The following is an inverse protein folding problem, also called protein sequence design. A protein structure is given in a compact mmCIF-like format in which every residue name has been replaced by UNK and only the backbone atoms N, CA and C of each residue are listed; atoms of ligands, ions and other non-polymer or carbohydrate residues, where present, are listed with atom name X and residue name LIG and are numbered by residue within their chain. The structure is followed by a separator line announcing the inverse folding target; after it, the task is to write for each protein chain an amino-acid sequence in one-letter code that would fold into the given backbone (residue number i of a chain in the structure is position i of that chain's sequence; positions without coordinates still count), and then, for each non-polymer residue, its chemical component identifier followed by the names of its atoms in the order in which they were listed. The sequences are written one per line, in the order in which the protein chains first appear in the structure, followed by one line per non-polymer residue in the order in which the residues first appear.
data_IF_301719135505
#
_entry.id   IF_301719135505
#
_cell.length_a   1.000
_cell.length_b   1.000
_cell.length_c   1.000
_cell.angle_alpha   90.00
_cell.angle_beta   90.00
_cell.angle_gamma   90.00
#
_symmetry.space_group_name_H-M   'P 1'
#
loop_
_entity.id
_entity.type
_entity.pdbx_description
1 polymer ?
#
# COMPACT_ATOMS: atom_id res chain seq x y z
N UNK A 1 -4.19 -3.68 7.71
CA UNK A 1 -4.83 -2.49 6.36
C UNK A 1 -5.69 -3.33 5.45
N UNK A 2 -7.07 -3.20 5.07
CA UNK A 2 -7.73 -4.20 4.32
C UNK A 2 -8.49 -3.47 3.04
N UNK A 3 -8.25 -2.74 1.94
CA UNK A 3 -8.91 -2.64 0.59
C UNK A 3 -9.74 -2.95 0.88
N UNK A 4 -11.08 -2.60 0.70
CA UNK A 4 -12.06 -3.32 0.21
C UNK A 4 -13.37 -2.43 -0.34
N UNK A 5 -14.29 -2.94 -1.20
CA UNK A 5 -15.89 -2.42 -2.10
C UNK A 5 -16.64 -3.70 -2.12
N UNK A 6 -17.41 -3.38 -1.65
CA UNK A 6 -18.61 -4.42 -1.30
C UNK A 6 -18.02 -5.86 -0.89
N UNK A 7 -17.26 -5.89 0.34
CA UNK A 7 -17.16 -7.44 0.74
C UNK A 7 -17.66 -7.61 2.09
N UNK A 8 -19.22 -7.36 2.58
CA UNK A 8 -20.23 -7.72 3.24
C UNK A 8 -20.05 -8.94 3.88
N UNK A 9 -19.75 -9.82 2.71
CA UNK A 9 -19.73 -11.38 3.13
C UNK A 9 -18.51 -12.12 3.75
N UNK A 10 -17.31 -11.27 3.72
CA UNK A 10 -16.13 -12.01 3.79
C UNK A 10 -15.26 -10.80 4.90
N UNK A 11 -15.45 -9.51 4.97
CA UNK A 11 -14.77 -8.98 5.79
C UNK A 11 -14.71 -9.32 7.11
N UNK A 12 -16.05 -9.62 7.59
CA UNK A 12 -16.05 -9.84 8.71
C UNK A 12 -15.00 -11.59 9.33
N UNK A 13 -14.71 -11.97 8.73
CA UNK A 13 -14.10 -13.41 8.84
C UNK A 13 -12.58 -12.90 8.17
N UNK A 14 -12.38 -12.26 7.59
CA UNK A 14 -10.68 -11.91 7.31
C UNK A 14 -10.41 -10.74 8.66
N UNK A 15 -10.70 -10.22 8.93
CA UNK A 15 -10.91 -9.31 10.32
C UNK A 15 -10.91 -10.30 11.74
N UNK A 16 -11.39 -11.39 11.91
CA UNK A 16 -11.61 -11.88 12.55
C UNK A 16 -10.29 -13.50 12.81
N UNK A 17 -10.11 -13.52 11.59
CA UNK A 17 -8.66 -14.03 10.82
C UNK A 17 -6.99 -13.71 11.60
N UNK A 18 -7.49 -12.56 12.00
CA UNK A 18 -6.26 -11.85 12.10
C UNK A 18 -5.48 -12.02 13.31
N UNK A 19 -3.95 -13.07 13.34
CA UNK A 19 -3.64 -13.19 15.02
C UNK A 19 -3.10 -12.57 15.72
N UNK A 20 -4.32 -11.78 16.00
CA UNK A 20 -4.16 -10.38 17.00
C UNK A 20 -3.42 -10.77 18.25
N UNK A 21 -3.76 -12.41 18.75
CA UNK A 21 -3.25 -12.08 20.43
C UNK A 21 -1.93 -13.36 19.95
N UNK A 22 -1.42 -13.95 19.23
CA UNK A 22 -0.12 -14.11 18.91
C UNK A 22 0.65 -12.90 18.41
N UNK A 23 -0.02 -12.24 18.11
CA UNK A 23 0.89 -11.11 17.36
C UNK A 23 1.32 -10.05 18.92
N UNK A 24 0.33 -9.69 19.50
CA UNK A 24 0.23 -9.49 20.99
C UNK A 24 1.69 -10.10 22.30
N UNK A 25 1.74 -11.63 22.08
CA UNK A 25 2.62 -12.03 22.73
C UNK A 25 3.76 -11.72 22.31
N UNK A 26 4.38 -11.71 20.53
CA UNK A 26 5.17 -10.94 20.37
C UNK A 26 5.42 -9.62 20.76
N UNK A 27 4.73 -9.07 21.37
CA UNK A 27 4.82 -7.76 21.62
C UNK A 27 4.85 -6.63 20.44
N UNK A 28 3.47 -6.87 19.75
CA UNK A 28 2.91 -5.92 19.00
C UNK A 28 1.42 -5.70 19.22
N UNK A 29 1.42 -4.34 19.65
CA UNK A 29 -0.17 -3.71 19.24
C UNK A 29 -0.64 -3.77 17.98
N UNK A 30 -1.43 -4.35 17.90
CA UNK A 30 -2.50 -4.62 16.77
C UNK A 30 -3.65 -4.07 16.29
N UNK A 31 -3.35 -2.58 15.71
CA UNK A 31 -4.42 -1.74 14.94
C UNK A 31 -5.28 -2.05 13.60
N UNK A 32 -6.58 -2.06 13.33
CA UNK A 32 -7.01 -2.85 12.05
C UNK A 32 -7.42 -1.89 11.71
N UNK A 33 -7.14 -0.93 9.66
CA UNK A 33 -7.22 -0.05 9.18
C UNK A 33 -8.12 -0.49 7.68
N UNK A 34 -9.68 -0.62 7.81
CA UNK A 34 -10.04 -0.61 6.44
C UNK A 34 -9.99 0.59 5.92
N UNK A 35 -9.55 0.33 4.38
CA UNK A 35 -9.27 1.38 3.60
C UNK A 35 -10.90 0.94 2.67
N UNK A 36 -12.18 2.02 2.72
CA UNK A 36 -13.55 1.48 2.07
C UNK A 36 -13.14 2.56 0.62
N UNK A 37 -13.92 1.66 -0.40
CA UNK A 37 -14.05 2.09 -1.64
C UNK A 37 -15.31 2.65 -1.97
N UNK A 38 -16.31 3.12 -1.35
CA UNK A 38 -17.67 3.84 -1.54
C UNK A 38 -18.28 2.50 -1.43
N UNK A 39 -18.33 1.46 -0.35
CA UNK A 39 -18.99 0.18 -0.27
C UNK A 39 -20.64 0.73 -0.37
N UNK A 40 -21.54 0.06 -1.02
CA UNK A 40 -22.68 0.09 -0.77
C UNK A 40 -23.59 -0.60 0.10
N UNK A 41 -23.15 -1.74 0.23
CA UNK A 41 -23.31 -3.10 1.40
C UNK A 41 -23.11 -2.50 3.11
N UNK A 42 -23.07 -3.50 3.30
CA UNK A 42 -22.76 -3.70 5.09
C UNK A 42 -21.40 -3.46 5.34
N UNK A 43 -20.46 -3.58 4.15
CA UNK A 43 -19.36 -4.08 4.74
C UNK A 43 -18.26 -2.84 5.94
N UNK A 44 -18.69 -2.06 5.80
CA UNK A 44 -18.19 -0.58 6.98
C UNK A 44 -18.93 -0.43 7.99
N UNK A 45 -20.31 -1.21 8.44
CA UNK A 45 -21.13 -1.37 9.07
C UNK A 45 -20.36 -2.72 10.35
N UNK A 46 -19.89 -3.80 8.93
CA UNK A 46 -19.45 -5.24 9.81
C UNK A 46 -17.88 -4.84 10.19
N UNK A 47 -17.65 -4.06 9.11
CA UNK A 47 -15.86 -3.67 10.07
C UNK A 47 -15.54 -2.73 10.70
N UNK A 48 -16.66 -1.77 11.46
CA UNK A 48 -16.54 -0.92 12.29
C UNK A 48 -17.07 -1.48 13.75
N UNK A 49 -18.19 -2.97 13.62
CA UNK A 49 -18.49 -3.32 14.41
C UNK A 49 -17.41 -4.42 15.13
N UNK A 50 -16.45 -4.93 14.42
CA UNK A 50 -15.40 -5.86 14.48
C UNK A 50 -14.43 -4.81 15.17
N UNK A 51 -13.99 -3.73 15.86
CA UNK A 51 -13.59 -3.23 16.28
C UNK A 51 -12.65 -2.39 14.76
N UNK A 52 -12.66 -2.51 13.69
CA UNK A 52 -11.66 -1.82 12.82
C UNK A 52 -11.73 -0.17 12.56
N UNK A 53 -10.85 0.37 12.40
CA UNK A 53 -10.74 1.79 11.99
C UNK A 53 -11.38 1.76 10.45
N UNK A 54 -12.25 2.79 10.02
CA UNK A 54 -12.35 2.70 8.61
C UNK A 54 -12.32 4.05 7.79
N UNK A 55 -11.43 3.98 6.72
CA UNK A 55 -11.35 5.30 6.23
C UNK A 55 -11.90 4.94 4.84
N UNK A 56 -12.92 6.17 4.15
CA UNK A 56 -13.46 6.07 3.01
C UNK A 56 -12.50 6.95 2.28
N UNK A 57 -12.20 6.31 1.39
CA UNK A 57 -10.77 6.96 -0.03
C UNK A 57 -11.68 8.30 -0.51
N UNK A 58 -11.20 9.22 -1.27
CA UNK A 58 -11.10 9.88 -2.30
C UNK A 58 -11.29 9.29 -3.20
N UNK A 59 -12.27 9.77 -4.14
CA UNK A 59 -12.18 8.71 -5.59
C UNK A 59 -12.23 7.68 -5.84
N UNK A 60 -12.26 6.99 -7.04
CA UNK A 60 -12.51 5.59 -6.90
C UNK A 60 -10.74 4.57 -7.21
N UNK A 61 -10.90 2.80 -7.00
CA UNK A 61 -9.66 2.12 -7.63
C UNK A 61 -8.82 2.03 -6.06
N UNK A 62 -8.45 0.85 -6.00
CA UNK A 62 -7.25 0.31 -4.95
C UNK A 62 -6.46 1.05 -4.93
N UNK A 63 -5.61 1.36 -6.11
CA UNK A 63 -4.83 2.23 -5.85
C UNK A 63 -5.06 3.39 -5.41
N UNK A 64 -6.26 4.61 -5.43
CA UNK A 64 -6.41 5.28 -5.11
C UNK A 64 -6.75 5.28 -3.80
N UNK A 65 -7.35 4.47 -3.04
CA UNK A 65 -7.04 4.45 -1.65
C UNK A 65 -5.76 4.07 -0.69
N UNK A 66 -4.70 3.37 -1.10
CA UNK A 66 -3.39 3.13 -1.17
C UNK A 66 -2.79 3.92 -0.85
N UNK A 67 -2.59 4.65 -2.05
CA UNK A 67 -1.88 6.08 -2.07
C UNK A 67 -1.86 6.49 -1.33
N UNK A 68 -3.61 7.16 -1.35
CA UNK A 68 -3.90 8.44 0.11
C UNK A 68 -3.15 8.05 1.16
N UNK A 69 -3.47 6.97 1.90
CA UNK A 69 -2.83 6.38 3.38
C UNK A 69 -1.16 6.29 3.28
N UNK A 70 -0.76 6.06 1.61
CA UNK A 70 0.64 5.90 2.33
C UNK A 70 1.33 7.09 2.27
N UNK A 71 0.55 8.07 1.50
CA UNK A 71 0.84 9.70 1.35
C UNK A 71 0.90 10.35 2.79
N UNK A 72 0.49 9.50 3.93
CA UNK A 72 0.05 10.69 4.87
C UNK A 72 1.17 10.27 5.95
N UNK A 73 2.30 9.24 5.51
CA UNK A 73 3.26 9.15 6.25
C UNK A 73 4.43 10.25 5.81
N UNK A 74 4.11 10.78 4.58
CA UNK A 74 4.87 11.67 4.19
C UNK A 74 4.95 13.10 5.01
N UNK A 75 5.32 13.65 5.29
CA UNK A 75 5.29 15.08 6.63
C UNK A 75 5.01 16.27 6.14
N UNK A 76 5.52 16.04 4.62
CA UNK A 76 5.37 17.38 4.19
C UNK A 76 3.66 17.33 3.38
N UNK A 77 3.52 16.39 2.89
CA UNK A 77 1.85 16.13 2.74
C UNK A 77 0.70 16.00 3.65
N UNK A 78 1.38 16.00 4.83
CA UNK A 78 0.46 16.00 6.09
C UNK A 78 0.09 17.30 6.17
N UNK A 79 1.04 18.17 6.21
CA UNK A 79 1.02 19.59 6.55
C UNK A 79 0.17 20.08 5.65
N UNK A 80 0.61 20.12 3.98
CA UNK A 80 -0.34 20.86 3.43
C UNK A 80 -1.98 19.59 3.56
N UNK A 81 -2.16 18.86 3.70
CA UNK A 81 -3.35 18.48 3.38
C UNK A 81 -4.11 19.12 4.96
N UNK A 82 -3.55 18.53 6.29
CA UNK A 82 -4.20 19.53 7.38
C UNK A 82 -4.57 21.03 6.84
N UNK A 83 -4.03 21.60 6.30
CA UNK A 83 -4.27 23.06 6.33
C UNK A 83 -5.42 23.01 5.35
N UNK A 84 -5.84 22.13 4.84
CA UNK A 84 -7.28 21.69 3.21
C UNK A 84 -8.01 21.30 4.02
N UNK A 85 -7.83 20.84 4.72
CA UNK A 85 -9.52 19.70 5.23
C UNK A 85 -9.79 20.22 6.58
N UNK A 86 -10.46 21.60 6.58
CA UNK A 86 -11.32 21.90 7.68
C UNK A 86 -12.37 21.28 8.41
N UNK A 87 -12.51 20.82 7.27
CA UNK A 87 -14.24 19.53 7.67
C UNK A 87 -14.30 17.84 7.79
N UNK A 88 -13.15 17.67 7.70
CA UNK A 88 -12.74 16.10 7.43
C UNK A 88 -12.12 15.56 8.60
N UNK A 89 -12.21 16.47 9.69
CA UNK A 89 -11.07 15.88 10.50
C UNK A 89 -11.32 14.56 11.41
N UNK A 90 -12.36 14.05 11.68
CA UNK A 90 -12.14 12.87 13.12
C UNK A 90 -11.87 11.65 12.57
N UNK A 91 -12.74 11.50 10.80
CA UNK A 91 -12.06 10.09 10.69
C UNK A 91 -10.81 10.01 10.25
N UNK A 92 -10.23 10.61 9.83
CA UNK A 92 -8.87 11.02 9.03
C UNK A 92 -7.74 10.81 10.07
N UNK A 93 -7.75 11.36 11.06
CA UNK A 93 -7.01 11.51 11.86
C UNK A 93 -6.96 10.37 13.12
N UNK A 94 -7.93 9.50 12.95
CA UNK A 94 -7.92 8.22 13.62
C UNK A 94 -6.84 7.15 12.77
N UNK A 95 -7.63 7.26 11.18
CA UNK A 95 -6.67 6.71 9.84
C UNK A 95 -4.91 7.17 10.57
N UNK A 96 -5.00 8.53 10.63
CA UNK A 96 -3.66 8.78 10.47
C UNK A 96 -2.85 8.22 11.75
N UNK A 97 -3.77 8.46 12.84
CA UNK A 97 -2.84 7.75 14.02
C UNK A 97 -2.04 6.58 14.28
N UNK A 98 -2.77 5.33 13.45
CA UNK A 98 -2.36 4.17 13.04
C UNK A 98 -1.26 3.74 12.69
N UNK A 99 -1.19 4.80 11.34
CA UNK A 99 -0.15 4.68 10.51
C UNK A 99 1.22 5.70 10.93
N UNK A 100 0.95 6.69 11.70
CA UNK A 100 2.36 7.52 11.84
C UNK A 100 3.00 6.51 13.14
N UNK A 101 2.73 5.68 14.04
CA UNK A 101 3.28 5.28 15.39
C UNK A 101 3.42 3.40 14.95
N UNK A 102 2.92 2.67 14.08
CA UNK A 102 3.13 1.49 13.28
C UNK A 102 4.74 1.04 12.92
N UNK A 103 4.81 0.54 13.50
CA UNK A 103 6.39 -0.45 12.98
C UNK A 103 6.29 -0.97 11.80
N UNK A 104 5.09 -2.06 11.59
CA UNK A 104 4.56 -2.49 10.50
C UNK A 104 3.68 -1.99 9.75
N UNK A 105 3.40 -2.44 8.50
CA UNK A 105 2.04 -1.96 8.15
C UNK A 105 2.47 -3.37 7.32
N UNK A 106 0.85 -4.22 7.47
CA UNK A 106 0.74 -5.23 6.45
C UNK A 106 -0.35 -5.04 5.92
N UNK A 107 -0.93 -4.98 4.57
CA UNK A 107 -1.90 -4.98 3.51
C UNK A 107 -2.46 -6.66 3.08
N UNK A 108 -3.76 -6.77 2.88
CA UNK A 108 -4.49 -7.78 2.47
C UNK A 108 -5.50 -7.24 2.36
N UNK A 109 -6.31 -8.04 0.75
CA UNK A 109 -7.24 -8.07 0.39
C UNK A 109 -8.62 -8.69 0.80
N UNK A 110 -9.86 -7.51 1.08
CA UNK A 110 -10.71 -7.64 1.86
C UNK A 110 -12.08 -8.88 1.32
N UNK A 111 -12.04 -9.68 0.72
CA UNK A 111 -12.76 -11.00 -0.52
C UNK A 111 -12.01 -11.97 -0.14
N UNK A 112 -11.51 -12.23 0.86
CA UNK A 112 -11.22 -13.72 1.65
C UNK A 112 -10.19 -14.36 0.81
N UNK A 113 -9.81 -14.12 -0.31
CA UNK A 113 -8.99 -15.23 -0.85
C UNK A 113 -7.58 -14.90 0.19
N UNK A 114 -7.33 -14.26 0.63
CA UNK A 114 -6.02 -14.47 1.52
C UNK A 114 -5.95 -14.85 2.89
N UNK A 115 -5.64 -15.39 3.40
CA UNK A 115 -5.92 -16.17 4.88
C UNK A 115 -5.30 -15.25 5.79
N UNK A 116 -5.88 -14.35 6.44
CA UNK A 116 -5.18 -13.42 7.48
C UNK A 116 -4.15 -13.82 8.55
N UNK A 117 -4.57 -15.19 8.94
CA UNK A 117 -3.28 -15.78 9.75
C UNK A 117 -1.78 -15.71 9.08
N UNK A 118 -1.72 -15.67 8.16
CA UNK A 118 -0.02 -15.35 7.45
C UNK A 118 0.12 -14.05 7.49
N UNK A 119 0.01 -13.18 8.51
CA UNK A 119 -0.18 -11.65 8.73
C UNK A 119 1.62 -12.18 9.53
N UNK A 120 0.89 -13.14 10.85
CA UNK A 120 2.32 -13.53 11.07
C UNK A 120 3.37 -13.92 11.07
N UNK A 121 3.58 -14.69 9.89
CA UNK A 121 4.50 -15.03 9.02
C UNK A 121 5.30 -13.45 7.98
N UNK A 122 4.47 -12.92 7.92
CA UNK A 122 4.82 -11.67 6.94
C UNK A 122 5.70 -10.83 7.83
N UNK A 123 5.03 -10.60 8.97
CA UNK A 123 5.58 -9.70 10.44
C UNK A 123 6.78 -10.48 10.79
N UNK A 124 7.34 -11.65 11.13
CA UNK A 124 8.29 -12.73 11.35
C UNK A 124 9.16 -12.35 10.15
N UNK A 125 8.79 -12.59 9.03
CA UNK A 125 9.98 -12.37 8.25
C UNK A 125 10.46 -10.50 7.97
N UNK A 126 9.78 -9.19 8.56
CA UNK A 126 10.14 -7.69 8.22
C UNK A 126 10.66 -7.98 9.62
N UNK A 127 10.66 -8.74 10.91
CA UNK A 127 12.19 -8.81 12.18
C UNK A 127 12.84 -9.18 11.18
N UNK A 128 13.19 -10.11 10.60
CA UNK A 128 14.38 -10.30 10.01
C UNK A 128 15.16 -9.67 9.12
N UNK A 129 14.27 -7.99 8.91
CA UNK A 129 15.25 -7.32 8.11
C UNK A 129 15.07 -7.36 6.95
N UNK A 130 13.76 -7.29 6.40
CA UNK A 130 12.88 -6.84 5.42
C UNK A 130 12.60 -5.90 5.39
N UNK A 131 12.67 -5.07 4.25
CA UNK A 131 11.74 -3.77 4.27
C UNK A 131 10.31 -3.95 3.34
N UNK A 132 10.36 -5.25 2.80
CA UNK A 132 9.05 -4.74 1.90
C UNK A 132 8.54 -7.08 1.28
N UNK A 133 7.75 -7.08 1.99
CA UNK A 133 7.49 -8.64 1.85
C UNK A 133 6.08 -8.86 1.04
N UNK A 134 6.34 -9.90 0.32
CA UNK A 134 4.89 -10.00 -0.52
C UNK A 134 4.81 -11.51 0.25
N UNK A 135 3.22 -11.83 0.13
CA UNK A 135 2.67 -12.85 0.59
C UNK A 135 2.71 -14.13 -1.20
N UNK A 136 3.15 -14.94 -1.26
CA UNK A 136 3.42 -15.75 -2.42
C UNK A 136 2.35 -16.96 -2.76
N UNK A 137 1.47 -16.79 -3.43
CA UNK A 137 0.63 -17.80 -3.91
C UNK A 137 1.71 -19.00 -4.13
N UNK A 138 2.62 -18.38 -5.76
CA UNK A 138 3.30 -19.37 -6.05
C UNK A 138 4.56 -20.18 -5.51
N UNK A 139 4.79 -19.74 -4.38
CA UNK A 139 5.33 -20.38 -3.39
C UNK A 139 4.55 -20.95 -2.23
N UNK A 140 3.27 -21.27 -2.21
CA UNK A 140 2.51 -21.64 -1.12
C UNK A 140 1.40 -22.61 -2.10
N UNK A 141 0.18 -22.68 -1.33
CA UNK A 141 -0.93 -23.39 -2.00
C UNK A 141 -1.96 -22.60 -2.48
N UNK A 142 -2.47 -23.03 -3.90
CA UNK A 142 -3.14 -22.28 -4.90
C UNK A 142 -4.56 -23.44 -4.71
N UNK A 143 -5.38 -23.30 -3.72
CA UNK A 143 -6.82 -24.11 -3.95
C UNK A 143 -7.16 -24.11 -5.24
N UNK A 144 -7.63 -25.40 -5.95
CA UNK A 144 -8.58 -26.01 -6.81
C UNK A 144 -9.87 -25.07 -7.29
N UNK A 145 -9.12 -24.26 -8.50
CA UNK A 145 -10.86 -23.22 -8.99
C UNK A 145 -10.48 -22.00 -8.46
N UNK A 146 -9.20 -21.63 -7.66
CA UNK A 146 -9.24 -20.23 -7.12
C UNK A 146 -8.68 -19.28 -7.91
N UNK A 147 -8.00 -19.86 -8.89
CA UNK A 147 -7.07 -19.11 -10.03
C UNK A 147 -7.86 -19.68 -11.37
N UNK A 148 -8.10 -18.91 -12.49
CA UNK A 148 -8.18 -19.78 -14.07
C UNK A 148 -6.51 -19.26 -14.18
N UNK A 149 -6.65 -20.31 -15.13
CA UNK A 149 -5.44 -21.03 -15.85
C UNK A 149 -4.44 -19.79 -16.58
N UNK A 150 -5.79 -18.79 -17.42
CA UNK A 150 -5.30 -17.20 -17.83
C UNK A 150 -4.61 -16.19 -16.68
N UNK A 151 -4.88 -16.55 -15.56
CA UNK A 151 -5.01 -15.57 -14.27
C UNK A 151 -3.44 -16.06 -13.80
N UNK A 152 -2.93 -17.30 -13.82
CA UNK A 152 -1.90 -18.41 -13.13
C UNK A 152 -0.73 -18.04 -14.64
N UNK A 153 -0.92 -17.95 -15.66
CA UNK A 153 0.00 -17.44 -17.15
C UNK A 153 0.13 -16.12 -16.77
N UNK A 154 -0.95 -15.64 -16.79
CA UNK A 154 -0.29 -14.05 -16.73
C UNK A 154 0.00 -13.40 -15.38
N UNK A 155 -0.58 -13.82 -14.33
CA UNK A 155 0.93 -13.08 -13.05
C UNK A 155 2.28 -13.66 -13.45
N UNK A 156 2.27 -15.05 -13.75
CA UNK A 156 4.08 -15.64 -14.38
C UNK A 156 4.62 -14.79 -15.37
N UNK A 157 4.12 -14.36 -15.77
CA UNK A 157 4.81 -14.07 -17.32
C UNK A 157 5.13 -12.48 -16.39
N UNK A 158 4.27 -11.87 -15.52
CA UNK A 158 4.11 -10.51 -15.38
C UNK A 158 5.62 -10.34 -14.41
N UNK A 159 5.40 -11.37 -13.49
CA UNK A 159 6.24 -11.55 -12.54
C UNK A 159 7.65 -11.54 -12.80
N UNK A 160 8.00 -12.35 -13.82
CA UNK A 160 9.66 -13.18 -14.41
C UNK A 160 10.14 -11.58 -15.34
N UNK A 161 9.04 -10.74 -15.88
CA UNK A 161 9.24 -9.72 -16.30
C UNK A 161 9.51 -8.34 -15.62
N UNK A 162 8.70 -8.61 -14.19
CA UNK A 162 9.54 -7.41 -13.35
C UNK A 162 10.51 -7.83 -12.61
N UNK A 163 10.81 -9.30 -12.51
CA UNK A 163 12.67 -9.84 -11.62
C UNK A 163 13.36 -9.46 -12.97
N UNK A 164 13.17 -9.51 -14.29
CA UNK A 164 14.07 -9.17 -15.41
C UNK A 164 14.30 -7.93 -15.29
N UNK A 165 13.44 -6.69 -15.52
CA UNK A 165 13.22 -5.40 -15.43
C UNK A 165 14.36 -4.87 -14.09
N UNK A 166 13.87 -5.21 -13.18
CA UNK A 166 14.21 -4.61 -11.73
C UNK A 166 15.33 -4.89 -11.30
N UNK A 167 16.03 -6.20 -12.18
CA UNK A 167 16.97 -7.51 -11.55
C UNK A 167 16.70 -7.73 -9.89
N UNK A 168 15.49 -7.86 -9.43
CA UNK A 168 15.09 -7.87 -8.00
C UNK A 168 13.96 -9.44 -8.33
N UNK A 169 14.56 -11.02 -7.78
CA UNK A 169 13.64 -11.39 -8.08
C UNK A 169 11.93 -11.43 -7.10
N UNK A 170 11.03 -12.01 -8.01
CA UNK A 170 9.96 -12.18 -7.59
C UNK A 170 9.33 -13.00 -8.20
N UNK A 171 8.57 -13.78 -7.58
CA UNK A 171 7.59 -14.97 -7.83
C UNK A 171 6.11 -14.57 -7.80
N UNK A 172 5.25 -14.02 -7.25
CA UNK A 172 4.10 -13.59 -7.60
C UNK A 172 3.65 -12.12 -6.81
N UNK A 173 4.37 -10.94 -8.10
CA UNK A 173 3.85 -9.79 -8.39
C UNK A 173 2.48 -8.70 -7.99
N UNK A 174 1.81 -9.73 -8.55
CA UNK A 174 -0.41 -9.53 -8.69
C UNK A 174 -0.65 -9.66 -7.45
N UNK A 175 0.41 -9.94 -5.97
CA UNK A 175 -0.60 -10.62 -5.09
C UNK A 175 -0.88 -9.48 -4.37
N UNK A 176 -2.12 -9.79 -3.35
CA UNK A 176 -3.20 -8.81 -3.00
C UNK A 176 -2.32 -8.81 -1.25
N UNK A 177 -1.20 -9.48 -0.93
CA UNK A 177 -1.37 -9.82 0.69
C UNK A 177 0.50 -9.15 0.34
N UNK A 178 0.30 -7.95 0.84
CA UNK A 178 1.94 -7.03 1.47
C UNK A 178 2.08 -6.95 2.91
N UNK A 179 3.38 -6.92 3.09
CA UNK A 179 3.91 -6.04 4.30
C UNK A 179 4.87 -5.55 4.24
N UNK A 180 5.23 -4.18 4.78
CA UNK A 180 6.09 -3.31 4.89
C UNK A 180 6.78 -2.36 6.15
N UNK A 181 8.09 -2.59 6.56
CA UNK A 181 8.64 -1.74 7.46
C UNK A 181 8.09 0.00 7.22
N UNK A 182 7.66 0.39 8.13
CA UNK A 182 6.89 1.98 7.39
C UNK A 182 7.70 2.98 7.21
N UNK A 183 9.54 2.89 7.13
CA UNK A 183 10.26 3.65 6.96
C UNK A 183 10.34 3.69 5.44
N UNK A 184 10.00 2.02 4.83
CA UNK A 184 10.01 1.83 3.66
C UNK A 184 8.85 2.81 2.65
N UNK A 185 7.75 2.50 3.60
CA UNK A 185 6.89 3.40 2.80
C UNK A 185 7.25 5.37 2.80
N UNK A 186 7.74 5.88 3.65
CA UNK A 186 8.18 6.97 4.01
C UNK A 186 8.20 7.80 2.24
N UNK A 187 9.26 7.05 1.76
CA UNK A 187 9.78 6.82 0.36
C UNK A 187 9.56 6.59 -0.79
N UNK A 188 8.30 5.63 -0.82
CA UNK A 188 7.69 5.59 -1.90
C UNK A 188 6.80 6.56 -2.64
N UNK A 189 6.97 7.19 -3.67
CA UNK A 189 6.18 7.90 -4.82
C UNK A 189 5.13 6.79 -5.63
N UNK A 190 4.04 6.90 -5.42
CA UNK A 190 2.65 6.46 -5.93
C UNK A 190 1.60 7.38 -6.46
N UNK A 191 1.40 6.70 -8.16
CA UNK A 191 0.72 7.70 -8.94
C UNK A 191 -0.47 6.57 -9.41
N UNK A 192 -0.52 5.22 -9.04
CA UNK A 192 -1.76 4.38 -9.54
C UNK A 192 -3.17 4.81 -8.83
N UNK A 193 -3.72 4.62 -9.24
CA UNK A 193 -5.32 4.44 -9.12
C UNK A 193 -6.02 3.58 -8.96
N UNK A 194 -5.31 2.50 -9.87
CA UNK A 194 -6.13 0.90 -9.95
C UNK A 194 -5.41 -0.12 -9.56
N UNK A 195 -5.56 -1.40 -10.52
CA UNK A 195 -5.21 -2.74 -10.51
C UNK A 195 -3.96 -2.63 -10.50
N UNK A 196 -3.07 -1.53 -11.05
CA UNK A 196 -1.32 -1.49 -11.15
C UNK A 196 -0.66 -0.65 -10.06
N UNK A 197 -1.38 -0.59 -8.85
CA UNK A 197 -0.53 -0.08 -7.91
C UNK A 197 0.22 -1.17 -7.41
N UNK A 198 -0.19 -2.38 -6.76
CA UNK A 198 0.77 -3.81 -6.76
C UNK A 198 2.78 -3.51 -7.91
N UNK A 199 2.35 -3.38 -8.80
CA UNK A 199 3.29 -3.21 -9.40
C UNK A 199 4.42 -2.02 -9.51
N UNK A 200 3.80 -1.18 -9.21
CA UNK A 200 4.22 0.28 -8.45
C UNK A 200 4.91 0.21 -7.46
N UNK A 201 4.28 -0.41 -6.21
CA UNK A 201 4.50 -0.82 -5.18
C UNK A 201 6.20 -1.15 -5.41
N UNK A 202 6.39 -2.62 -5.83
CA UNK A 202 7.30 -3.07 -6.69
C UNK A 202 8.44 -2.29 -6.73
N UNK A 203 8.14 -2.27 -7.98
CA UNK A 203 8.87 -1.13 -9.15
C UNK A 203 9.74 -0.07 -7.85
N UNK A 204 8.94 0.71 -6.93
CA UNK A 204 9.32 2.17 -5.96
C UNK A 204 10.56 0.93 -4.95
N UNK A 205 9.58 0.15 -5.14
CA UNK A 205 10.68 -0.87 -3.54
C UNK A 205 11.99 -1.47 -4.21
N UNK A 206 11.70 -2.08 -5.56
CA UNK A 206 13.21 -2.51 -6.18
C UNK A 206 14.21 -0.87 -6.77
N UNK A 207 13.74 0.10 -7.16
CA UNK A 207 14.65 1.46 -7.31
C UNK A 207 15.04 2.13 -5.89
N UNK A 208 14.04 1.89 -5.19
CA UNK A 208 14.81 2.29 -3.69
C UNK A 208 16.10 1.28 -2.90
N UNK A 209 16.44 0.51 -3.46
CA UNK A 209 17.21 -0.61 -2.93
C UNK A 209 17.11 -1.35 -1.76
N UNK A 210 15.64 -1.55 -1.46
CA UNK A 210 14.99 -1.74 -0.45
C UNK A 210 14.99 -3.36 -0.21
N UNK A 211 14.88 -3.93 1.15
CA UNK A 211 15.24 -5.40 0.76
C UNK A 211 13.92 -6.04 0.82
N UNK A 212 13.14 -7.11 -0.50
CA UNK A 212 12.14 -7.59 -0.96
C UNK A 212 12.48 -8.62 -0.81
N UNK A 213 11.41 -9.58 0.26
CA UNK A 213 11.62 -11.15 0.51
C UNK A 213 10.24 -11.41 -0.30
N UNK A 214 9.79 -12.57 -0.28
CA UNK A 214 8.84 -13.59 -0.01
C UNK A 214 8.41 -14.40 0.95
N UNK A 215 6.91 -14.77 1.48
CA UNK A 215 6.26 -15.88 2.27
C UNK A 215 5.64 -16.46 1.47
N UNK A 216 5.73 -18.02 1.67
CA UNK A 216 4.34 -18.73 1.20
C UNK A 216 3.17 -17.91 1.83
N UNK A 217 2.38 -18.05 1.50
CA UNK A 217 0.54 -18.34 1.70
C UNK A 217 -0.42 -19.13 0.53
N UNK A 218 -1.58 -20.11 1.39
CA UNK A 218 -2.26 -19.37 0.28
C UNK A 218 -3.04 -18.80 -0.05
N UNK A 219 -3.77 -19.58 -1.37
CA UNK A 219 -4.68 -18.58 -2.36
C UNK A 219 -6.05 -19.20 -2.14
N UNK A 220 -7.07 -19.08 -1.74
CA UNK A 220 -8.85 -19.86 -1.56
C UNK A 220 -9.52 -19.11 -2.67
N UNK A 221 -10.63 -19.99 -2.87
CA UNK A 221 -11.70 -19.54 -3.56
C UNK A 221 -12.67 -18.51 -3.59
N UNK A 222 -12.67 -17.15 -4.15
CA UNK A 222 -13.62 -16.23 -3.70
C UNK A 222 -14.79 -16.52 -3.64
N UNK A 223 -15.69 -16.07 -2.50
CA UNK A 223 -16.73 -15.54 -2.33
C UNK A 223 -17.34 -14.47 -2.93
N UNK A 224 -17.72 -14.53 -5.00
CA UNK A 224 -18.37 -13.50 -5.33
C UNK A 224 -17.47 -13.41 -6.60
N UNK A 225 -18.12 -11.94 -7.42
CA UNK A 225 -17.32 -12.27 -8.68
C UNK A 225 -16.47 -10.97 -8.77
N UNK A 226 -15.26 -11.71 -9.74
CA UNK A 226 -14.23 -10.62 -9.75
C UNK A 226 -14.31 -9.63 -10.28
N UNK A 227 -13.91 -8.16 -9.79
CA UNK A 227 -13.78 -7.30 -10.59
C UNK A 227 -12.66 -6.57 -11.28
N UNK A 228 -11.76 -7.81 -11.45
CA UNK A 228 -10.63 -8.07 -12.74
C UNK A 228 -10.40 -7.67 -14.05
N UNK A 229 -10.81 -7.24 -15.02
CA UNK A 229 -10.25 -7.87 -16.35
C UNK A 229 -9.42 -7.90 -16.62
N UNK A 230 -8.39 -9.28 -16.91
CA UNK A 230 -7.76 -9.58 -16.66
C UNK A 230 -6.50 -9.44 -17.88
N UNK A 231 -6.98 -9.14 -19.20
CA UNK A 231 -5.99 -8.66 -19.93
C UNK A 231 -6.04 -7.17 -20.26
N UNK A 232 -6.84 -6.25 -19.59
CA UNK A 232 -6.28 -4.51 -19.41
C UNK A 232 -5.94 -4.85 -18.25
N UNK A 233 -5.97 -5.10 -17.11
CA UNK A 233 -4.61 -5.16 -15.79
C UNK A 233 -3.77 -6.19 -16.36
N UNK A 234 -3.46 -6.91 -16.87
CA UNK A 234 -2.03 -7.31 -17.73
C UNK A 234 -1.47 -6.29 -18.09
N UNK A 235 -1.86 -5.76 -19.23
CA UNK A 235 -1.38 -4.19 -20.12
C UNK A 235 -0.96 -3.42 -18.99
N UNK A 236 -1.92 -2.89 -18.17
CA UNK A 236 -1.67 -1.60 -17.21
C UNK A 236 -0.52 -2.21 -16.38
N UNK A 237 -0.28 -3.45 -15.65
CA UNK A 237 0.78 -3.45 -14.84
C UNK A 237 1.87 -3.71 -15.29
N UNK A 238 2.03 -4.26 -16.84
CA UNK A 238 3.12 -4.65 -17.79
C UNK A 238 3.55 -3.00 -17.74
N UNK A 239 2.73 -2.02 -18.40
CA UNK A 239 3.15 -0.50 -18.84
C UNK A 239 3.63 0.61 -17.66
N UNK A 240 3.18 -0.08 -16.25
CA UNK A 240 3.80 0.46 -15.04
C UNK A 240 4.96 0.52 -14.83
N UNK A 241 5.51 -0.95 -15.21
CA UNK A 241 6.79 -1.42 -14.73
C UNK A 241 7.62 -0.56 -15.85
N UNK A 242 7.55 -0.73 -16.98
CA UNK A 242 8.29 -0.39 -17.84
C UNK A 242 8.34 1.27 -17.98
N UNK A 243 7.30 2.13 -18.00
CA UNK A 243 6.90 3.56 -17.22
C UNK A 243 7.67 3.71 -16.01
N UNK A 244 7.67 2.96 -15.02
CA UNK A 244 8.61 3.11 -13.48
C UNK A 244 10.28 2.97 -13.59
N UNK A 245 10.34 1.95 -14.32
CA UNK A 245 11.82 1.44 -14.63
C UNK A 245 12.58 2.76 -15.13
N UNK A 246 11.72 3.17 -16.37
CA UNK A 246 12.40 4.46 -17.60
C UNK A 246 12.33 6.14 -17.00
N UNK A 247 10.87 5.79 -15.91
CA UNK A 247 10.73 7.48 -15.16
C UNK A 247 12.46 7.81 -14.34
N UNK A 248 13.12 8.75 -15.06
CA UNK A 248 13.87 9.49 -14.30
C UNK A 248 13.11 10.14 -13.12
N UNK A 249 13.58 9.67 -11.62
CA UNK A 249 13.14 11.09 -10.38
C UNK A 249 13.33 12.27 -10.83
N UNK A 250 12.53 13.01 -10.73
CA UNK A 250 12.81 14.29 -10.81
C UNK A 250 13.28 14.88 -9.39
N UNK A 251 14.39 14.55 -9.46
CA UNK A 251 14.81 14.74 -7.54
C UNK A 251 15.46 15.60 -7.27
N UNK A 252 15.31 16.70 -8.98
CA UNK A 252 16.65 17.87 -8.50
C UNK A 252 15.88 18.82 -8.70
N UNK A 253 15.08 19.17 -9.43
CA UNK A 253 14.36 20.53 -9.16
C UNK A 253 13.38 21.27 -7.84
N UNK A 254 13.07 20.27 -6.94
CA UNK A 254 12.29 20.86 -5.81
C UNK A 254 13.35 21.94 -4.64
N UNK A 255 14.56 20.90 -5.15
CA UNK A 255 16.06 21.20 -3.70
C UNK A 255 16.38 22.92 -4.27
N UNK A 256 16.35 22.68 -5.66
CA UNK A 256 17.06 23.90 -6.76
C UNK A 256 15.96 25.28 -6.31
N UNK A 257 14.82 25.04 -6.35
CA UNK A 257 13.93 26.38 -6.46
C UNK A 257 14.09 26.60 -4.48
N UNK A 258 14.10 25.74 -3.70
CA UNK A 258 13.88 26.22 -2.40
C UNK A 258 15.43 26.57 -2.03
N UNK A 259 16.93 26.31 -2.44
CA UNK A 259 18.06 27.33 -2.57
C UNK A 259 17.97 28.67 -3.50
N UNK A 260 17.05 28.54 -4.51
CA UNK A 260 17.13 29.60 -4.65
C UNK A 260 16.73 30.96 -4.11
N UNK A 261 15.43 30.46 -3.66
CA UNK A 261 14.24 31.10 -2.63
C UNK A 261 14.97 31.57 -1.18
N UNK A 262 16.12 31.13 -0.99
CA UNK A 262 16.12 30.88 0.67
C UNK A 262 17.80 32.13 0.29
N UNK A 263 18.76 31.89 -1.01
CA UNK A 263 19.68 32.79 -1.60
C UNK A 263 18.89 34.24 -1.82
N UNK A 264 17.98 34.16 -2.35
CA UNK A 264 17.08 35.71 -2.15
C UNK A 264 16.51 36.61 -1.25
N UNK A 265 16.32 35.83 -0.39
CA UNK A 265 15.93 36.29 1.19
C UNK A 265 17.41 36.76 2.10
N UNK A 266 18.20 36.54 1.33
CA UNK A 266 19.57 36.75 2.35
C UNK A 266 20.14 37.84 1.51
N UNK A 267 19.91 38.65 0.52
CA UNK A 267 20.55 39.87 0.18
C UNK A 267 19.58 41.02 0.23
N UNK A 268 18.29 41.17 0.97
CA UNK A 268 17.80 42.11 1.61
C UNK A 268 18.32 43.02 2.97
N UNK A 269 19.39 43.24 3.28
CA UNK A 269 20.09 43.72 4.84
C UNK A 269 18.95 44.96 4.69
N UNK A 270 18.99 45.51 5.90
CA UNK A 270 18.62 46.52 6.30
C UNK A 270 19.02 47.95 5.92
N UNK A 271 18.64 48.66 5.01
CA UNK A 271 19.03 49.99 4.87
C UNK A 271 18.28 50.65 6.36
N UNK A 272 19.38 50.96 7.02
CA UNK A 272 19.43 52.27 7.90
C UNK A 272 19.25 53.35 7.40
N UNK A 273 18.25 54.22 7.31
CA UNK A 273 17.93 55.53 6.79
C UNK A 273 18.52 56.42 8.63
N UNK A 274 19.73 56.98 8.29
CA UNK A 274 19.93 58.12 9.03
C UNK A 274 19.89 59.48 8.10
N UNK A 275 18.71 60.63 9.03
CA UNK A 275 18.85 61.98 8.68
C UNK A 275 17.60 62.59 9.33
N UNK A 276 18.09 63.09 10.33
CA UNK A 276 17.99 64.60 10.78
C UNK A 276 17.05 64.89 11.91
#
# INVERSE_FOLDING_TARGET
MIPTLNEERCIGEVIDGIPATNLRTRGYDVEILVVDGHSSDRTVEIARGKGAKVYTQNGNGKGSGLRQIFSLRNPQEVVLRTLSLKSAIDSDLGALSVLLDSKYVVMLDGDGTYPSVYIGSVVAALDEGYDVILGSRFKGIIEDGSMSRLNYFGNFVLSNMASLLYAQPVTDLCTGMWGFNTEALRNMRLDSSQFDIEAEMFAESAKNGLRIGEVPIAFLSREGESKLIPMEAGFMILWKLVQRRFSTAKRVETMLVLEKESSHATTLGPALGRGV
#
